data_IF_473184687802
#
_entry.id   IF_473184687802
#
_cell.length_a   1.000
_cell.length_b   1.000
_cell.length_c   1.000
_cell.angle_alpha   90.00
_cell.angle_beta   90.00
_cell.angle_gamma   90.00
#
_symmetry.space_group_name_H-M   'P 1'
#
loop_
_entity.id
_entity.type
_entity.pdbx_description
1 polymer ?
#
# COMPACT_ATOMS: atom_id res chain seq x y z
N UNK A 1 -11.49 0.38 16.83
CA UNK A 1 -9.74 -0.32 16.33
C UNK A 1 -9.34 0.83 16.90
N UNK A 2 -8.58 1.03 17.74
CA UNK A 2 -7.79 2.37 17.95
C UNK A 2 -6.13 2.57 17.33
N UNK A 3 -6.28 3.38 17.78
CA UNK A 3 -4.90 4.00 16.66
C UNK A 3 -3.74 2.96 17.57
N UNK A 4 -3.42 3.29 18.26
CA UNK A 4 -2.50 2.27 19.09
C UNK A 4 -2.61 0.91 18.76
N UNK A 5 -3.51 0.86 18.74
CA UNK A 5 -3.53 -0.90 18.33
C UNK A 5 -3.26 -0.61 16.90
N UNK A 6 -3.35 -0.02 16.22
CA UNK A 6 -3.15 -0.76 14.75
C UNK A 6 -1.15 -0.05 14.64
N UNK A 7 -0.95 1.16 15.23
CA UNK A 7 0.43 1.17 15.43
C UNK A 7 1.32 0.18 15.79
N UNK A 8 0.56 -0.80 17.09
CA UNK A 8 1.26 -1.90 17.59
C UNK A 8 1.63 -2.87 16.91
N UNK A 9 -0.06 -2.90 16.20
CA UNK A 9 -0.07 -4.02 14.93
C UNK A 9 1.40 -4.35 14.04
N UNK A 10 1.33 -2.51 13.32
CA UNK A 10 2.32 -2.78 12.45
C UNK A 10 4.06 -2.41 12.59
N UNK A 11 4.21 -2.00 13.83
CA UNK A 11 5.37 -2.22 14.25
C UNK A 11 5.93 -3.86 15.04
N UNK A 12 4.57 -5.03 15.24
CA UNK A 12 5.55 -5.95 15.40
C UNK A 12 5.56 -6.93 14.34
N UNK A 13 5.09 -6.55 13.01
CA UNK A 13 5.40 -6.70 11.76
C UNK A 13 6.90 -6.06 11.20
N UNK A 14 7.34 -4.73 11.05
CA UNK A 14 8.51 -4.27 11.16
C UNK A 14 9.50 -4.87 11.66
N UNK A 15 9.42 -5.31 13.41
CA UNK A 15 10.15 -5.97 14.23
C UNK A 15 10.68 -7.65 13.82
N UNK A 16 9.75 -8.44 13.19
CA UNK A 16 9.95 -9.52 12.44
C UNK A 16 10.81 -9.61 11.61
N UNK A 17 10.32 -8.25 10.40
CA UNK A 17 11.14 -8.22 8.96
C UNK A 17 12.76 -7.73 9.59
N UNK A 18 12.90 -7.08 10.80
CA UNK A 18 14.29 -6.58 11.08
C UNK A 18 15.06 -7.82 11.66
N UNK A 19 14.36 -8.92 12.57
CA UNK A 19 14.62 -9.41 12.68
C UNK A 19 15.28 -10.66 11.90
N UNK A 20 14.38 -10.59 10.90
CA UNK A 20 14.87 -11.83 9.83
C UNK A 20 16.46 -11.51 9.31
N UNK A 21 15.91 -9.96 8.95
CA UNK A 21 17.51 -9.39 8.18
C UNK A 21 18.65 -9.48 9.20
N UNK A 22 18.49 -9.22 9.92
CA UNK A 22 19.40 -9.61 11.35
C UNK A 22 20.17 -10.23 11.48
N UNK A 23 19.49 -12.05 11.42
CA UNK A 23 19.70 -13.24 11.26
C UNK A 23 20.35 -13.75 9.95
N UNK A 24 19.46 -13.49 8.88
CA UNK A 24 20.31 -13.54 7.50
C UNK A 24 22.03 -12.65 7.38
N UNK A 25 22.01 -11.46 8.08
CA UNK A 25 23.15 -10.57 8.21
C UNK A 25 24.57 -11.47 9.13
N UNK A 26 24.05 -12.37 10.30
CA UNK A 26 25.03 -12.87 10.65
C UNK A 26 25.11 -13.98 10.40
N UNK A 27 24.27 -14.80 9.40
CA UNK A 27 24.94 -15.98 8.41
C UNK A 27 25.76 -15.56 7.62
N UNK A 28 26.90 -14.03 7.39
CA UNK A 28 27.36 -14.05 6.51
C UNK A 28 27.11 -14.13 5.00
N UNK A 29 27.47 -12.75 4.37
CA UNK A 29 27.33 -12.94 2.72
C UNK A 29 27.66 -14.29 1.55
N UNK A 30 27.10 -15.16 1.99
CA UNK A 30 27.94 -16.52 0.50
C UNK A 30 26.91 -16.74 -0.18
N UNK A 31 25.63 -15.45 -0.58
CA UNK A 31 25.22 -15.77 -1.48
C UNK A 31 23.95 -14.14 -1.83
N UNK A 32 24.26 -13.46 -3.44
CA UNK A 32 23.30 -12.30 -3.15
C UNK A 32 21.89 -13.31 -3.18
N UNK A 33 21.37 -14.08 -3.55
CA UNK A 33 20.45 -14.83 -3.47
C UNK A 33 18.92 -14.73 -1.87
N UNK A 34 20.10 -14.42 -0.91
CA UNK A 34 19.95 -14.62 0.24
C UNK A 34 19.15 -13.62 1.13
N UNK A 35 18.71 -12.48 0.25
CA UNK A 35 17.68 -11.34 0.63
C UNK A 35 16.34 -11.72 0.88
N UNK A 36 15.88 -11.04 2.23
CA UNK A 36 14.51 -10.80 2.70
C UNK A 36 13.48 -9.72 2.07
N UNK A 37 12.81 -10.62 1.29
CA UNK A 37 11.35 -10.07 0.41
C UNK A 37 10.35 -10.17 1.13
N UNK A 38 9.56 -8.66 1.41
CA UNK A 38 8.38 -8.60 1.75
C UNK A 38 7.29 -7.74 1.03
N UNK A 39 6.14 -8.01 1.25
CA UNK A 39 4.92 -7.60 0.80
C UNK A 39 3.76 -7.20 1.58
N UNK A 40 3.62 -5.89 1.72
CA UNK A 40 2.85 -6.03 3.01
C UNK A 40 1.25 -5.42 2.17
N UNK A 41 0.56 -5.67 2.23
CA UNK A 41 -0.96 -5.12 1.57
C UNK A 41 -1.41 -4.33 2.73
N UNK A 42 -1.83 -3.14 2.33
CA UNK A 42 -3.04 -2.32 2.75
C UNK A 42 -2.15 -1.77 4.04
N UNK A 43 -0.63 -1.32 4.18
CA UNK A 43 -0.06 -0.90 5.17
C UNK A 43 0.16 0.35 5.62
N UNK A 44 1.70 1.51 6.09
CA UNK A 44 1.93 2.47 6.84
C UNK A 44 0.94 3.59 5.98
N UNK A 45 0.62 3.35 4.62
CA UNK A 45 0.04 5.13 4.13
C UNK A 45 -1.51 4.91 4.31
N UNK A 46 -1.97 3.57 4.49
CA UNK A 46 -3.43 3.37 5.03
C UNK A 46 -3.35 4.25 6.74
N UNK A 47 -2.76 3.85 7.29
CA UNK A 47 -2.82 5.04 8.00
C UNK A 47 -2.19 5.92 8.32
N UNK A 48 -1.17 6.42 7.32
CA UNK A 48 -0.88 7.75 7.19
C UNK A 48 -2.25 8.63 6.61
N UNK A 49 -3.45 8.11 6.22
CA UNK A 49 -4.49 8.99 5.67
C UNK A 49 -5.41 8.12 6.62
N UNK A 50 -5.58 7.57 7.86
CA UNK A 50 -6.41 7.39 8.74
C UNK A 50 -5.90 8.39 10.35
N UNK A 51 -4.81 8.87 10.32
CA UNK A 51 -4.42 9.14 10.95
C UNK A 51 -2.85 10.55 10.79
N UNK A 52 -3.38 11.90 10.13
CA UNK A 52 -2.65 12.90 9.56
C UNK A 52 -1.54 13.21 10.83
N UNK A 53 -0.59 13.20 10.55
CA UNK A 53 1.09 14.01 11.61
C UNK A 53 0.85 13.09 13.25
N UNK A 54 1.48 11.94 12.65
CA UNK A 54 1.91 11.30 13.79
C UNK A 54 3.20 10.75 13.82
N UNK A 55 3.86 11.16 14.62
CA UNK A 55 5.48 10.87 14.66
C UNK A 55 5.57 9.26 15.16
N UNK A 56 4.41 8.54 15.58
CA UNK A 56 4.78 6.97 15.33
C UNK A 56 4.77 6.60 14.17
N UNK A 57 3.86 7.38 12.94
CA UNK A 57 4.09 6.95 11.86
C UNK A 57 5.49 7.38 10.85
N UNK A 58 5.64 8.05 11.17
CA UNK A 58 6.98 8.96 10.60
C UNK A 58 8.49 8.04 11.30
N UNK A 59 8.17 7.74 12.48
CA UNK A 59 8.97 6.20 13.21
C UNK A 59 9.30 4.91 12.50
N UNK A 60 8.16 4.20 12.42
CA UNK A 60 7.70 3.01 11.29
C UNK A 60 8.19 3.38 10.13
N UNK A 61 8.17 4.60 8.94
CA UNK A 61 8.68 5.01 7.76
C UNK A 61 9.88 5.24 7.82
N UNK A 62 10.54 5.90 8.96
CA UNK A 62 12.08 5.70 8.83
C UNK A 62 12.53 3.99 8.58
N UNK A 63 12.26 3.38 9.65
CA UNK A 63 12.72 2.10 9.69
C UNK A 63 12.23 1.33 8.39
N UNK A 64 10.83 1.48 7.70
CA UNK A 64 10.77 0.49 6.86
C UNK A 64 12.03 1.41 5.68
N UNK A 65 12.13 2.78 5.60
CA UNK A 65 13.31 2.96 4.61
C UNK A 65 14.71 2.31 4.45
N UNK A 66 15.08 2.03 5.78
CA UNK A 66 15.89 1.41 6.22
C UNK A 66 16.33 0.12 5.76
N UNK A 67 15.39 -0.41 5.62
CA UNK A 67 14.37 -2.05 5.06
C UNK A 67 14.39 -1.96 3.43
N UNK A 68 14.63 -0.70 2.96
CA UNK A 68 14.76 -0.47 1.30
C UNK A 68 12.92 -0.25 0.94
N UNK A 69 12.40 -0.30 2.06
CA UNK A 69 11.09 -0.51 1.24
C UNK A 69 10.26 0.69 0.21
N UNK A 70 9.59 0.26 -0.53
CA UNK A 70 9.52 0.96 -1.40
C UNK A 70 7.56 1.08 -1.56
N UNK A 71 6.75 1.87 -1.69
CA UNK A 71 5.20 1.83 -1.43
C UNK A 71 4.81 2.09 -2.92
N UNK A 72 3.93 1.01 -3.18
CA UNK A 72 3.23 1.11 -4.22
C UNK A 72 2.00 1.23 -4.18
N UNK A 73 1.79 2.81 -5.49
CA UNK A 73 -0.04 3.27 -4.92
C UNK A 73 -0.52 2.38 -6.66
N UNK A 74 -1.18 1.77 -6.45
CA UNK A 74 -2.20 1.35 -7.33
C UNK A 74 -3.44 2.20 -7.49
N UNK A 75 -3.36 2.73 -8.60
CA UNK A 75 -5.18 3.83 -8.86
C UNK A 75 -5.59 3.31 -10.59
N UNK A 76 -6.44 4.16 -10.04
CA UNK A 76 -7.41 4.25 -11.30
C UNK A 76 -7.77 6.03 -11.50
N UNK A 77 -7.71 5.67 -13.64
CA UNK A 77 -8.56 7.12 -13.91
C UNK A 77 -9.99 6.86 -13.80
N UNK A 78 -10.25 8.25 -13.56
CA UNK A 78 -11.43 8.64 -13.34
C UNK A 78 -12.47 7.65 -14.27
N UNK A 79 -12.26 7.36 -15.63
CA UNK A 79 -13.22 6.53 -16.35
C UNK A 79 -13.40 5.17 -16.30
N UNK A 80 -12.13 4.35 -15.64
CA UNK A 80 -12.02 2.84 -15.26
C UNK A 80 -12.78 2.80 -13.90
N UNK A 81 -12.90 3.57 -13.27
CA UNK A 81 -13.51 3.74 -11.67
C UNK A 81 -14.38 2.86 -11.90
N UNK A 82 -15.43 3.18 -12.34
CA UNK A 82 -16.72 2.24 -12.85
C UNK A 82 -16.85 0.58 -13.00
N UNK A 83 -15.98 0.80 -14.10
CA UNK A 83 -15.92 -0.72 -14.88
C UNK A 83 -15.07 -1.56 -13.67
N UNK A 84 -14.15 -0.76 -13.27
CA UNK A 84 -13.00 -1.95 -12.62
C UNK A 84 -13.74 -1.72 -11.29
N UNK A 85 -14.00 -1.06 -10.42
CA UNK A 85 -14.24 -0.97 -9.19
C UNK A 85 -15.79 -1.17 -8.60
N UNK A 86 -16.85 -1.35 -9.41
CA UNK A 86 -17.71 -1.62 -9.15
C UNK A 86 -17.87 -2.94 -9.80
N UNK A 87 -18.03 -3.00 -11.21
CA UNK A 87 -18.99 -4.07 -11.74
C UNK A 87 -17.83 -5.43 -12.44
N UNK A 88 -16.55 -5.27 -12.26
CA UNK A 88 -15.31 -6.77 -12.36
C UNK A 88 -15.52 -7.45 -11.66
N UNK A 89 -16.37 -7.30 -10.31
CA UNK A 89 -15.75 -8.15 -9.10
C UNK A 89 -17.30 -9.00 -8.91
N UNK A 90 -18.10 -8.68 -9.75
CA UNK A 90 -19.34 -9.60 -9.93
C UNK A 90 -20.94 -8.72 -8.39
N UNK A 91 -21.52 -9.34 -8.38
CA UNK A 91 -22.93 -8.67 -7.78
C UNK A 91 -22.62 -8.62 -6.16
N UNK A 92 -22.06 -9.76 -5.61
CA UNK A 92 -21.63 -10.11 -4.48
C UNK A 92 -20.98 -8.28 -3.78
N UNK A 93 -19.68 -8.26 -4.77
CA UNK A 93 -19.16 -6.86 -4.32
C UNK A 93 -19.77 -5.67 -4.70
N UNK A 94 -20.43 -5.37 -5.48
CA UNK A 94 -21.22 -4.90 -6.02
C UNK A 94 -22.01 -4.02 -4.96
N UNK A 95 -23.15 -4.98 -4.10
CA UNK A 95 -23.64 -5.38 -3.07
C UNK A 95 -22.87 -4.96 -1.85
N UNK A 96 -21.73 -4.95 -1.72
CA UNK A 96 -21.01 -4.55 -0.25
C UNK A 96 -20.50 -2.76 -0.82
N UNK A 97 -20.06 -2.91 -1.70
CA UNK A 97 -19.43 -1.29 -1.83
C UNK A 97 -20.94 -0.30 -2.09
N UNK A 98 -22.08 -0.91 -2.44
CA UNK A 98 -23.21 0.07 -2.29
C UNK A 98 -24.12 -0.33 -1.21
N UNK A 99 -23.24 -1.15 -0.40
CA UNK A 99 -24.23 -0.53 1.18
C UNK A 99 -24.00 0.58 1.75
N UNK A 100 -22.85 1.67 1.21
CA UNK A 100 -22.52 2.75 2.67
C UNK A 100 -22.46 3.88 1.11
N UNK A 101 -23.46 3.70 0.22
CA UNK A 101 -24.03 4.38 -1.22
C UNK A 101 -24.80 4.55 -1.53
N UNK A 102 -25.73 5.98 -1.76
CA UNK A 102 -27.03 5.93 -2.43
C UNK A 102 -26.86 5.42 -4.24
N UNK A 103 -25.62 5.98 -4.72
CA UNK A 103 -25.34 5.55 -6.27
C UNK A 103 -24.12 5.59 -6.58
N UNK A 104 -24.01 5.12 -7.66
CA UNK A 104 -22.72 4.36 -8.31
C UNK A 104 -21.57 5.22 -8.52
N UNK A 105 -22.34 6.64 -8.54
CA UNK A 105 -21.64 8.20 -8.75
C UNK A 105 -21.27 8.14 -7.68
N UNK A 106 -21.34 8.38 -6.75
CA UNK A 106 -21.30 8.63 -5.17
C UNK A 106 -20.49 7.85 -4.77
N UNK A 107 -20.21 6.38 -4.58
CA UNK A 107 -19.25 5.39 -4.59
C UNK A 107 -17.90 5.65 -5.65
N UNK A 108 -18.27 5.58 -6.78
CA UNK A 108 -16.65 6.00 -7.34
C UNK A 108 -16.11 7.52 -7.15
N UNK A 109 -17.04 8.26 -7.20
CA UNK A 109 -16.42 9.73 -6.39
C UNK A 109 -15.83 9.40 -5.07
N UNK A 110 -16.13 8.90 -3.99
CA UNK A 110 -15.65 8.68 -2.55
C UNK A 110 -14.18 7.85 -3.17
N UNK A 111 -14.17 7.10 -4.22
CA UNK A 111 -13.08 6.08 -4.49
C UNK A 111 -12.24 7.54 -4.63
N UNK A 112 -12.33 8.00 -5.77
CA UNK A 112 -11.38 8.92 -6.25
C UNK A 112 -10.65 10.03 -4.94
N UNK A 113 -11.94 10.14 -4.54
CA UNK A 113 -11.04 11.26 -2.87
C UNK A 113 -10.52 10.31 -1.73
N UNK A 114 -10.91 9.04 -1.78
CA UNK A 114 -10.10 8.71 -1.31
C UNK A 114 -8.81 8.41 -1.93
N UNK A 115 -8.28 7.65 -2.91
CA UNK A 115 -7.17 7.79 -3.90
C UNK A 115 -6.43 9.18 -3.68
N UNK A 116 -6.97 10.66 -4.02
CA UNK A 116 -6.39 11.50 -3.66
C UNK A 116 -5.35 11.68 -2.20
N UNK A 117 -6.54 11.52 -0.92
CA UNK A 117 -5.85 11.19 0.00
C UNK A 117 -3.96 10.38 0.25
N UNK A 118 -4.90 9.35 -0.26
CA UNK A 118 -3.38 8.39 -0.29
C UNK A 118 -2.21 8.93 -1.10
N UNK A 119 -2.92 9.37 -2.46
CA UNK A 119 -1.39 10.14 -3.26
C UNK A 119 -0.70 11.58 -2.39
N UNK A 120 -1.77 12.26 -1.54
CA UNK A 120 -1.45 13.39 -0.69
C UNK A 120 -1.00 13.08 0.67
N UNK A 121 -0.85 11.66 1.27
CA UNK A 121 -0.17 11.16 1.92
C UNK A 121 1.27 10.67 1.59
N UNK A 122 0.96 9.99 0.43
CA UNK A 122 2.31 9.41 -0.12
C UNK A 122 3.70 10.41 -0.17
N UNK A 123 3.39 11.77 -1.13
CA UNK A 123 3.99 12.52 -1.14
C UNK A 123 4.78 13.24 0.18
N UNK A 124 4.08 12.95 1.49
CA UNK A 124 4.54 12.96 2.57
C UNK A 124 5.31 12.39 3.03
N UNK A 125 5.12 10.97 2.96
CA UNK A 125 5.91 9.48 3.62
C UNK A 125 7.82 10.09 3.17
N UNK A 126 8.50 9.45 4.22
CA UNK A 126 9.78 8.99 3.63
C UNK A 126 9.91 8.10 2.96
N UNK A 127 8.94 7.22 2.65
CA UNK A 127 8.97 6.17 2.05
C UNK A 127 8.96 6.22 0.43
N UNK A 128 9.63 5.88 -0.40
CA UNK A 128 9.80 6.43 -1.75
C UNK A 128 8.49 5.91 -2.74
N UNK A 129 7.51 6.46 -3.13
CA UNK A 129 6.44 6.01 -3.80
C UNK A 129 6.46 5.94 -5.25
N UNK A 130 5.96 4.99 -5.68
CA UNK A 130 5.53 4.27 -7.51
C UNK A 130 4.46 4.28 -7.56
N UNK A 131 3.75 5.20 -8.54
CA UNK A 131 2.06 5.14 -8.67
C UNK A 131 2.34 4.40 -9.95
N UNK A 132 0.93 3.31 -10.30
CA UNK A 132 0.60 2.61 -11.12
C UNK A 132 -0.51 3.26 -11.62
N UNK A 133 -0.85 3.30 -12.88
CA UNK A 133 -2.57 3.42 -13.27
C UNK A 133 -2.83 1.93 -13.39
N UNK A 134 -3.79 0.94 -13.33
CA UNK A 134 -4.42 0.01 -12.88
C UNK A 134 -5.54 -0.07 -14.23
N UNK A 135 -5.68 0.63 -14.96
CA UNK A 135 -7.14 0.93 -15.72
C UNK A 135 -7.21 -0.38 -16.48
N UNK A 136 -6.38 -1.11 -17.13
CA UNK A 136 -6.74 -2.18 -17.65
C UNK A 136 -6.82 -3.51 -17.41
N UNK A 137 -6.24 -3.56 -16.18
CA UNK A 137 -6.49 -4.52 -15.67
C UNK A 137 -4.64 -5.79 -15.86
N UNK A 138 -3.86 -5.31 -16.38
CA UNK A 138 -2.43 -6.27 -16.98
C UNK A 138 -2.16 -6.68 -16.06
N UNK A 139 -1.97 -7.22 -15.15
CA UNK A 139 -1.29 -7.69 -13.95
C UNK A 139 0.23 -8.07 -14.06
N UNK A 140 0.52 -8.34 -15.36
CA UNK A 140 1.96 -9.15 -15.69
C UNK A 140 2.59 -7.71 -15.85
N UNK A 141 2.46 -7.08 -16.53
CA UNK A 141 3.10 -5.87 -17.10
C UNK A 141 3.19 -4.95 -15.74
N UNK A 142 2.26 -4.41 -15.20
CA UNK A 142 2.30 -4.03 -13.77
C UNK A 142 3.48 -4.95 -12.85
N UNK A 143 3.74 -5.64 -12.57
CA UNK A 143 4.26 -6.62 -11.93
C UNK A 143 5.90 -6.59 -12.60
N UNK A 144 6.16 -6.60 -13.65
CA UNK A 144 7.53 -6.20 -13.97
C UNK A 144 7.89 -4.70 -14.39
N UNK A 145 6.68 -3.85 -14.15
CA UNK A 145 7.12 -2.45 -14.07
C UNK A 145 7.22 -2.60 -12.43
N UNK A 146 6.73 -3.01 -11.48
CA UNK A 146 7.25 -2.70 -10.31
C UNK A 146 8.80 -3.41 -10.26
N UNK A 147 9.01 -4.49 -10.70
CA UNK A 147 9.98 -5.35 -10.35
C UNK A 147 11.54 -4.33 -11.07
N UNK A 148 11.24 -3.44 -12.37
CA UNK A 148 12.09 -3.00 -13.00
C UNK A 148 11.90 -1.52 -12.07
N UNK A 149 10.88 -1.03 -11.64
CA UNK A 149 11.16 0.64 -11.08
C UNK A 149 11.44 0.50 -9.81
N UNK A 150 11.44 -0.57 -9.09
CA UNK A 150 12.39 -0.65 -7.87
C UNK A 150 13.74 -0.79 -7.53
N UNK A 151 14.31 -1.25 -8.63
CA UNK A 151 15.59 -1.59 -9.09
C UNK A 151 16.98 -0.44 -9.02
#
# INVERSE_FOLDING_TARGET
MDKDEHIQLLNRHVDYLEQQYNWIDSLGHTKPSNGVFYLFERFHLNLRAAFINSAEIEMLEMRLSRLNAHCILLTLSQDAVEPRFIESRGEAWKSYVMENHFTVTEACQKFLEDQEKLRKCAKQSLIPTFEIYTDEADWDSYAIQILMGIN
#
